data_IF_585551747907
#
_entry.id   IF_585551747907
#
_cell.length_a   1.000
_cell.length_b   1.000
_cell.length_c   1.000
_cell.angle_alpha   90.00
_cell.angle_beta   90.00
_cell.angle_gamma   90.00
#
_symmetry.space_group_name_H-M   'P 1'
#
loop_
_entity.id
_entity.type
_entity.pdbx_description
1 polymer ?
#
# COMPACT_ATOMS: atom_id res chain seq x y z
N UNK A 1 28.11 -59.23 -3.56
CA UNK A 1 28.74 -59.04 -2.91
C UNK A 1 29.12 -57.89 -4.08
N UNK A 2 27.96 -57.19 -4.50
CA UNK A 2 28.15 -55.03 -4.21
C UNK A 2 28.92 -54.63 -5.16
N UNK A 3 28.75 -53.23 -5.52
CA UNK A 3 27.76 -52.60 -5.79
C UNK A 3 28.12 -51.61 -7.01
N UNK A 4 27.46 -51.52 -7.90
CA UNK A 4 27.24 -50.79 -8.97
C UNK A 4 26.86 -49.42 -8.72
N UNK A 5 27.24 -47.97 -8.93
CA UNK A 5 27.45 -46.78 -8.64
C UNK A 5 26.69 -46.44 -9.73
N UNK A 6 25.44 -46.14 -9.25
CA UNK A 6 24.73 -45.09 -10.12
C UNK A 6 24.53 -43.79 -10.35
N UNK A 7 25.40 -43.16 -10.83
CA UNK A 7 25.61 -41.99 -11.31
C UNK A 7 24.72 -41.47 -11.99
N UNK A 8 23.29 -41.24 -11.83
CA UNK A 8 21.92 -40.97 -12.52
C UNK A 8 20.80 -40.76 -11.73
N UNK A 9 20.94 -39.81 -10.32
CA UNK A 9 19.99 -39.15 -9.80
C UNK A 9 19.57 -37.88 -10.29
N UNK A 10 19.19 -38.18 -11.41
CA UNK A 10 18.16 -37.13 -12.39
C UNK A 10 17.54 -35.96 -11.52
N UNK A 11 17.69 -35.00 -12.19
CA UNK A 11 17.14 -33.37 -11.46
C UNK A 11 15.79 -33.76 -12.05
N UNK A 12 14.90 -34.45 -11.27
CA UNK A 12 13.84 -33.47 -11.65
C UNK A 12 13.34 -32.15 -11.18
N UNK A 13 13.96 -31.06 -12.23
CA UNK A 13 12.77 -29.62 -12.20
C UNK A 13 11.64 -30.48 -12.29
N UNK A 14 10.98 -29.97 -11.24
CA UNK A 14 9.85 -29.76 -11.22
C UNK A 14 9.36 -28.81 -11.74
N UNK A 15 8.96 -29.12 -13.04
CA UNK A 15 7.94 -28.03 -14.59
C UNK A 15 6.55 -27.92 -13.27
N UNK A 16 6.38 -26.95 -13.19
CA UNK A 16 5.38 -26.44 -12.87
C UNK A 16 4.20 -26.49 -14.34
N UNK A 17 3.60 -26.23 -14.31
CA UNK A 17 2.62 -26.34 -15.89
C UNK A 17 2.77 -25.03 -16.19
N UNK A 18 3.56 -25.13 -17.58
CA UNK A 18 4.12 -23.94 -18.34
C UNK A 18 2.99 -22.63 -18.55
N UNK A 19 3.13 -21.77 -17.68
CA UNK A 19 1.97 -20.40 -17.67
C UNK A 19 1.83 -19.70 -19.54
N UNK A 20 2.57 -20.62 -20.07
CA UNK A 20 2.96 -20.19 -21.81
C UNK A 20 1.32 -20.18 -22.32
N UNK A 21 0.19 -21.19 -21.90
CA UNK A 21 -0.87 -20.47 -22.98
C UNK A 21 -2.19 -20.99 -22.13
N UNK A 22 -2.76 -20.13 -20.70
CA UNK A 22 -3.55 -20.21 -19.75
C UNK A 22 -4.19 -18.67 -20.26
N UNK A 23 -5.82 -18.75 -20.69
CA UNK A 23 -6.79 -19.75 -20.86
C UNK A 23 -5.96 -20.30 -22.30
N UNK A 24 -7.04 -21.87 -22.44
CA UNK A 24 -6.95 -22.68 -23.86
C UNK A 24 -8.00 -21.17 -24.30
N UNK A 25 -7.89 -21.48 -25.79
CA UNK A 25 -8.10 -20.15 -26.59
C UNK A 25 -9.76 -20.55 -26.64
N UNK A 26 -10.21 -19.23 -26.65
CA UNK A 26 -11.66 -18.81 -26.43
C UNK A 26 -12.18 -17.55 -26.40
N UNK A 27 -12.27 -17.59 -28.18
CA UNK A 27 -13.40 -16.51 -29.15
C UNK A 27 -13.30 -15.39 -27.77
N UNK A 28 -13.45 -14.22 -28.57
CA UNK A 28 -14.58 -12.85 -28.72
C UNK A 28 -14.46 -12.28 -27.02
N UNK A 29 -13.15 -11.42 -26.44
CA UNK A 29 -13.91 -9.91 -25.93
C UNK A 29 -14.55 -8.94 -26.75
N UNK A 30 -15.71 -9.06 -26.15
CA UNK A 30 -16.70 -7.80 -27.19
C UNK A 30 -16.80 -6.88 -26.09
N UNK A 31 -16.53 -5.31 -26.64
CA UNK A 31 -16.51 -4.03 -26.35
C UNK A 31 -17.68 -3.99 -25.13
N UNK A 32 -17.49 -3.37 -24.23
CA UNK A 32 -17.80 -1.74 -23.34
C UNK A 32 -18.11 -3.23 -21.99
N UNK A 33 -17.78 -1.92 -20.91
CA UNK A 33 -18.87 -1.19 -20.17
C UNK A 33 -17.37 -0.01 -19.82
N UNK A 34 -17.85 1.42 -19.75
CA UNK A 34 -17.42 2.72 -19.83
C UNK A 34 -17.26 3.22 -18.13
N UNK A 35 -18.15 2.76 -17.24
CA UNK A 35 -18.29 3.02 -16.16
C UNK A 35 -18.06 1.94 -15.54
N UNK A 36 -17.24 2.69 -14.23
CA UNK A 36 -17.29 1.34 -12.79
C UNK A 36 -18.62 0.77 -12.65
N UNK A 37 -20.27 1.33 -12.55
CA UNK A 37 -21.03 0.91 -12.16
C UNK A 37 -21.95 0.45 -13.01
N UNK A 38 -21.42 -0.25 -14.38
CA UNK A 38 -22.05 -0.80 -15.15
C UNK A 38 -21.72 -2.68 -14.88
N UNK A 39 -20.61 -2.94 -14.46
CA UNK A 39 -20.10 -4.07 -14.12
C UNK A 39 -20.53 -4.85 -13.42
N UNK A 40 -20.88 -6.35 -13.11
CA UNK A 40 -21.42 -7.06 -11.98
C UNK A 40 -20.77 -6.69 -10.51
N UNK A 41 -21.45 -6.83 -9.07
CA UNK A 41 -21.17 -6.07 -8.25
C UNK A 41 -20.63 -7.30 -6.98
N UNK A 42 -19.73 -7.72 -6.54
CA UNK A 42 -20.05 -8.65 -5.05
C UNK A 42 -19.47 -7.36 -4.24
N UNK A 43 -20.61 -7.85 -2.84
CA UNK A 43 -20.65 -7.16 -1.64
C UNK A 43 -19.21 -7.10 -0.70
N UNK A 44 -18.69 -6.63 0.04
CA UNK A 44 -17.86 -7.09 0.91
C UNK A 44 -18.55 -5.74 2.16
N UNK A 45 -18.05 -6.64 3.40
CA UNK A 45 -18.15 -5.87 4.96
C UNK A 45 -16.89 -5.09 4.93
N UNK A 46 -17.40 -3.81 5.75
CA UNK A 46 -16.10 -2.71 6.05
C UNK A 46 -15.06 -3.28 6.42
N UNK A 47 -14.82 -4.24 6.27
CA UNK A 47 -13.81 -4.67 6.80
C UNK A 47 -12.70 -4.96 5.09
N UNK A 48 -14.00 -5.04 4.12
CA UNK A 48 -13.22 -5.19 2.66
C UNK A 48 -12.23 -6.48 2.33
N UNK A 49 -12.74 -6.96 3.34
CA UNK A 49 -11.84 -8.72 3.40
C UNK A 49 -12.81 -9.78 2.76
N UNK A 50 -13.99 -10.03 3.99
CA UNK A 50 -15.06 -10.73 3.98
C UNK A 50 -16.58 -10.52 2.92
N UNK A 51 -16.96 -11.51 2.51
CA UNK A 51 -18.68 -11.67 1.81
C UNK A 51 -19.74 -10.89 3.02
N UNK A 52 -20.02 -9.92 2.57
CA UNK A 52 -21.71 -9.29 3.13
C UNK A 52 -22.44 -10.07 2.59
N UNK A 53 -23.22 -10.80 3.61
CA UNK A 53 -24.80 -11.12 2.84
C UNK A 53 -25.59 -10.15 2.35
N UNK A 54 -25.75 -8.69 3.01
CA UNK A 54 -26.55 -7.65 3.26
C UNK A 54 -25.88 -6.41 3.44
N UNK A 55 -26.29 -5.33 2.56
CA UNK A 55 -25.94 -4.13 3.07
C UNK A 55 -24.33 -3.54 3.00
N UNK A 56 -23.59 -3.97 2.09
CA UNK A 56 -22.06 -4.03 1.90
C UNK A 56 -21.58 -3.06 0.80
N UNK A 57 -19.49 -2.98 0.85
CA UNK A 57 -19.33 -2.14 0.00
C UNK A 57 -19.20 -2.86 -1.16
N UNK A 58 -19.63 -2.40 -2.79
CA UNK A 58 -19.64 -3.04 -3.78
C UNK A 58 -18.69 -3.30 -4.33
N UNK A 59 -17.88 -3.81 -4.64
CA UNK A 59 -16.70 -3.80 -5.29
C UNK A 59 -17.25 -4.79 -7.23
N UNK A 60 -16.42 -4.38 -7.96
CA UNK A 60 -16.42 -5.39 -9.15
C UNK A 60 -16.56 -6.56 -9.35
N UNK A 61 -17.35 -7.43 -9.86
CA UNK A 61 -17.04 -8.86 -9.92
C UNK A 61 -15.80 -9.49 -10.33
N UNK A 62 -15.37 -9.25 -11.20
CA UNK A 62 -14.39 -9.69 -11.66
C UNK A 62 -12.73 -9.38 -10.80
N UNK A 63 -12.62 -8.09 -10.18
CA UNK A 63 -11.52 -7.71 -9.06
C UNK A 63 -12.04 -8.54 -8.16
N UNK A 64 -13.22 -8.56 -7.49
CA UNK A 64 -13.12 -9.13 -6.24
C UNK A 64 -12.98 -10.85 -5.99
N UNK A 65 -13.57 -11.28 -7.57
CA UNK A 65 -13.52 -12.88 -7.27
C UNK A 65 -11.56 -13.59 -7.64
N UNK A 66 -11.09 -12.29 -8.13
CA UNK A 66 -9.69 -12.69 -8.84
C UNK A 66 -9.15 -12.39 -7.06
N UNK A 67 -9.51 -11.61 -6.39
CA UNK A 67 -8.74 -11.10 -5.15
C UNK A 67 -9.13 -12.10 -4.38
N UNK A 68 -10.02 -12.91 -4.24
CA UNK A 68 -10.43 -13.70 -3.28
C UNK A 68 -9.44 -15.22 -3.54
N UNK A 69 -9.23 -15.65 -5.09
CA UNK A 69 -8.85 -16.54 -5.20
C UNK A 69 -6.99 -16.51 -5.28
N UNK A 70 -6.52 -14.85 -5.29
CA UNK A 70 -5.49 -14.69 -4.97
C UNK A 70 -5.03 -15.29 -3.23
N UNK A 71 -5.91 -14.74 -2.82
CA UNK A 71 -5.92 -14.80 -0.90
C UNK A 71 -5.99 -16.16 -0.79
N UNK A 72 -6.58 -17.41 -1.70
CA UNK A 72 -6.89 -18.51 -1.07
C UNK A 72 -5.67 -19.30 -1.16
N UNK A 73 -5.30 -19.20 -2.78
CA UNK A 73 -4.04 -19.57 -2.90
C UNK A 73 -2.49 -19.02 -2.48
N UNK A 74 -2.71 -18.07 -1.80
CA UNK A 74 -1.27 -17.53 -1.20
C UNK A 74 -1.87 -18.12 0.58
N UNK A 75 -2.88 -18.28 0.92
CA UNK A 75 -3.35 -19.40 1.83
C UNK A 75 -2.43 -20.63 1.73
N UNK A 76 -2.77 -21.17 0.97
CA UNK A 76 -2.23 -22.62 0.06
C UNK A 76 -1.14 -22.78 -0.01
N UNK A 77 -0.15 -21.91 -0.24
CA UNK A 77 1.31 -21.87 -0.33
C UNK A 77 2.43 -21.34 0.64
N UNK A 78 1.36 -21.03 2.33
CA UNK A 78 1.69 -20.81 2.97
C UNK A 78 1.68 -21.93 4.18
N UNK A 79 0.78 -23.12 3.66
CA UNK A 79 0.38 -24.12 4.40
C UNK A 79 1.46 -25.19 4.29
N UNK A 80 2.35 -25.10 2.93
CA UNK A 80 3.74 -25.54 2.53
C UNK A 80 4.50 -25.03 3.72
N UNK A 81 5.28 -26.60 3.76
CA UNK A 81 6.80 -26.29 4.83
C UNK A 81 8.09 -26.53 4.03
N UNK A 82 8.79 -25.32 4.40
CA UNK A 82 8.95 -24.33 4.78
C UNK A 82 7.70 -23.35 4.35
N UNK A 83 7.06 -22.21 4.69
CA UNK A 83 5.67 -21.41 3.85
C UNK A 83 6.32 -20.98 2.76
N UNK A 84 5.48 -20.63 1.73
CA UNK A 84 6.36 -20.61 0.62
C UNK A 84 5.63 -19.35 0.02
N UNK A 85 6.86 -18.46 -0.34
CA UNK A 85 6.51 -16.76 -1.26
C UNK A 85 6.29 -17.05 -2.48
N UNK A 86 5.19 -17.07 -2.84
CA UNK A 86 4.68 -17.12 -4.91
C UNK A 86 5.76 -15.81 -4.98
N UNK A 87 6.21 -14.75 -4.29
CA UNK A 87 6.66 -13.41 -4.95
C UNK A 87 7.94 -14.07 -5.13
N UNK A 88 8.68 -14.91 -4.67
CA UNK A 88 9.81 -15.47 -5.07
C UNK A 88 9.96 -16.42 -6.05
N UNK A 89 8.71 -16.69 -7.01
CA UNK A 89 8.57 -17.23 -7.76
C UNK A 89 9.10 -16.40 -9.23
N UNK A 90 10.50 -16.96 -9.73
CA UNK A 90 10.34 -16.62 -10.84
C UNK A 90 9.41 -16.12 -11.81
N UNK A 91 8.46 -14.70 -12.22
CA UNK A 91 7.52 -14.62 -13.16
C UNK A 91 8.39 -14.97 -14.39
N UNK A 92 7.26 -15.79 -15.27
CA UNK A 92 7.26 -15.37 -16.51
C UNK A 92 8.57 -13.74 -17.25
N UNK A 93 8.81 -13.74 -18.36
CA UNK A 93 9.58 -12.04 -18.38
C UNK A 93 7.76 -11.94 -19.14
N UNK A 94 7.21 -10.57 -18.91
CA UNK A 94 6.26 -10.32 -19.32
C UNK A 94 6.34 -9.79 -21.13
N UNK A 95 6.46 -10.63 -21.49
CA UNK A 95 6.82 -10.71 -23.35
C UNK A 95 5.29 -9.66 -24.11
N UNK A 96 5.05 -9.56 -24.91
CA UNK A 96 3.59 -8.56 -25.53
C UNK A 96 2.74 -9.52 -25.63
N UNK A 97 3.12 -10.85 -25.72
CA UNK A 97 1.75 -11.64 -25.60
C UNK A 97 1.52 -12.18 -24.49
N UNK A 98 2.04 -12.24 -23.33
CA UNK A 98 1.85 -12.20 -22.08
C UNK A 98 0.82 -11.09 -21.33
N UNK A 99 1.16 -9.94 -22.18
CA UNK A 99 0.52 -8.65 -21.72
C UNK A 99 -1.07 -8.85 -22.31
N UNK A 100 -1.17 -9.19 -23.46
CA UNK A 100 -2.47 -9.11 -24.07
C UNK A 100 -3.25 -10.01 -23.44
N UNK A 101 -2.79 -11.74 -23.27
CA UNK A 101 -2.77 -12.94 -22.16
C UNK A 101 -3.55 -11.95 -21.02
N UNK A 102 -2.89 -11.18 -20.47
CA UNK A 102 -3.96 -10.89 -18.78
C UNK A 102 -4.65 -9.88 -19.32
N UNK A 103 -4.66 -9.22 -20.75
CA UNK A 103 -5.69 -8.62 -20.86
C UNK A 103 -6.65 -8.83 -21.21
N UNK A 104 -6.66 -9.90 -21.90
CA UNK A 104 -8.24 -10.90 -22.68
C UNK A 104 -8.69 -11.24 -21.53
N UNK A 105 -7.68 -12.17 -20.31
CA UNK A 105 -8.11 -12.85 -18.78
C UNK A 105 -9.36 -11.69 -17.61
N UNK A 106 -8.53 -10.23 -17.86
CA UNK A 106 -8.56 -9.15 -17.34
C UNK A 106 -10.60 -8.43 -17.81
N UNK A 107 -9.96 -8.97 -19.48
CA UNK A 107 -11.81 -8.23 -19.87
C UNK A 107 -12.72 -9.13 -19.99
N UNK A 108 -12.09 -10.50 -20.01
CA UNK A 108 -13.16 -11.77 -19.71
C UNK A 108 -14.10 -12.10 -18.24
N UNK A 109 -13.11 -11.59 -17.33
CA UNK A 109 -13.65 -11.35 -16.55
C UNK A 109 -14.38 -10.09 -15.67
N UNK A 110 -13.98 -9.06 -16.50
CA UNK A 110 -14.83 -7.57 -16.70
C UNK A 110 -16.56 -7.87 -17.72
N UNK A 111 -16.57 -9.08 -18.14
CA UNK A 111 -17.88 -9.42 -19.09
C UNK A 111 -19.06 -8.98 -18.24
N UNK A 112 -20.50 -8.51 -18.26
CA UNK A 112 -21.03 -8.65 -17.75
C UNK A 112 -22.25 -9.83 -17.36
N UNK A 113 -22.04 -10.62 -18.27
CA UNK A 113 -22.47 -12.14 -18.57
C UNK A 113 -22.36 -12.79 -17.60
N UNK A 114 -21.08 -12.90 -16.92
CA UNK A 114 -20.19 -13.73 -16.11
C UNK A 114 -20.87 -14.27 -15.16
N UNK A 115 -20.90 -15.23 -14.58
CA UNK A 115 -21.90 -15.40 -13.37
C UNK A 115 -20.08 -15.79 -11.79
N UNK A 116 -20.30 -15.83 -10.97
CA UNK A 116 -19.49 -15.84 -9.84
C UNK A 116 -18.77 -16.88 -10.02
N UNK A 117 -19.64 -18.26 -10.16
CA UNK A 117 -19.16 -19.60 -9.91
C UNK A 117 -18.07 -19.77 -11.43
N UNK A 118 -18.79 -19.38 -12.77
CA UNK A 118 -17.99 -19.57 -13.80
C UNK A 118 -16.63 -18.87 -13.80
N UNK A 119 -16.35 -17.44 -13.24
CA UNK A 119 -15.28 -16.55 -12.60
C UNK A 119 -14.56 -17.84 -11.92
N UNK A 120 -15.02 -18.18 -10.85
CA UNK A 120 -13.63 -19.05 -9.86
C UNK A 120 -13.72 -20.25 -10.53
N UNK A 121 -14.61 -21.33 -11.27
CA UNK A 121 -13.93 -22.34 -11.76
C UNK A 121 -12.70 -22.07 -12.94
N UNK A 122 -13.23 -20.83 -13.71
CA UNK A 122 -11.85 -20.19 -14.63
C UNK A 122 -10.91 -20.07 -14.21
N UNK A 123 -10.63 -19.59 -12.89
CA UNK A 123 -9.05 -19.03 -12.21
C UNK A 123 -8.57 -19.86 -11.36
N UNK A 124 -9.46 -21.60 -11.67
CA UNK A 124 -9.30 -22.31 -10.37
C UNK A 124 -7.77 -22.92 -10.56
N UNK A 125 -7.25 -22.71 -11.92
CA UNK A 125 -5.93 -23.64 -12.08
C UNK A 125 -5.26 -22.50 -12.33
N UNK A 126 -5.23 -21.10 -12.40
CA UNK A 126 -4.25 -20.23 -11.94
C UNK A 126 -3.18 -19.90 -11.11
N UNK A 127 -2.14 -19.35 -11.33
CA UNK A 127 -1.08 -19.01 -10.20
C UNK A 127 -1.40 -17.83 -9.41
N UNK A 128 -1.04 -17.84 -8.55
CA UNK A 128 -0.96 -16.70 -7.68
C UNK A 128 -0.95 -15.38 -8.24
N UNK A 129 0.37 -15.50 -8.76
CA UNK A 129 1.42 -14.23 -9.25
C UNK A 129 0.35 -13.86 -10.81
N UNK A 130 -0.12 -14.73 -11.23
CA UNK A 130 -0.60 -14.80 -12.30
C UNK A 130 -2.05 -13.94 -11.97
N UNK A 131 -2.49 -14.72 -10.88
CA UNK A 131 -4.06 -14.18 -10.31
C UNK A 131 -3.14 -12.36 -10.12
N UNK A 132 -2.11 -11.80 -9.59
CA UNK A 132 -1.97 -10.53 -9.14
C UNK A 132 -1.77 -9.97 -10.33
N UNK A 133 -1.36 -10.52 -11.52
CA UNK A 133 -0.89 -9.32 -12.93
C UNK A 133 -2.61 -9.38 -13.01
N UNK A 134 -3.31 -10.45 -13.49
CA UNK A 134 -4.91 -9.65 -13.84
C UNK A 134 -5.73 -8.69 -12.92
N UNK A 135 -5.21 -9.17 -11.57
CA UNK A 135 -5.88 -7.86 -10.74
C UNK A 135 -5.03 -6.36 -10.92
N UNK A 136 -3.77 -6.59 -11.62
CA UNK A 136 -3.21 -5.09 -11.83
C UNK A 136 -3.58 -5.02 -13.16
N UNK A 137 -3.93 -5.30 -14.09
CA UNK A 137 -4.76 -5.34 -15.43
C UNK A 137 -5.71 -5.21 -15.29
N UNK A 138 -6.83 -5.30 -14.53
CA UNK A 138 -8.37 -4.59 -14.61
C UNK A 138 -8.29 -3.40 -13.87
N UNK A 139 -7.10 -3.13 -12.93
CA UNK A 139 -6.85 -2.04 -12.52
C UNK A 139 -7.00 -0.67 -13.19
N UNK A 140 -5.86 -1.09 -14.37
CA UNK A 140 -5.33 0.14 -15.68
C UNK A 140 -6.81 0.21 -16.62
N UNK A 141 -7.47 -1.10 -16.39
CA UNK A 141 -8.78 -1.02 -17.29
C UNK A 141 -9.56 -0.11 -17.24
N UNK A 142 -10.36 -0.22 -15.41
CA UNK A 142 -11.16 0.76 -14.61
C UNK A 142 -11.07 2.23 -14.85
N UNK A 143 -10.56 2.74 -15.60
CA UNK A 143 -10.54 4.02 -15.83
C UNK A 143 -11.56 4.94 -15.18
N UNK A 144 -11.01 6.39 -14.62
CA UNK A 144 -9.77 7.19 -14.05
C UNK A 144 -9.81 7.31 -13.07
N UNK A 145 -8.17 7.25 -12.62
CA UNK A 145 -7.40 7.83 -11.47
C UNK A 145 -6.75 7.30 -10.63
N UNK A 146 -5.65 6.41 -10.11
CA UNK A 146 -4.96 5.72 -9.52
C UNK A 146 -4.83 6.84 -8.32
N UNK A 147 -4.44 6.01 -6.67
CA UNK A 147 -5.02 7.01 -5.44
C UNK A 147 -3.77 8.40 -6.14
N UNK A 148 -4.41 9.95 -5.49
CA UNK A 148 -3.63 10.66 -5.99
C UNK A 148 -2.70 10.99 -4.71
N UNK A 149 -1.45 11.24 -5.02
CA UNK A 149 -0.82 11.51 -3.82
C UNK A 149 -0.21 13.71 -4.35
N UNK A 150 -0.77 14.35 -3.08
CA UNK A 150 -0.98 15.85 -3.25
C UNK A 150 0.80 15.95 -2.96
N UNK A 151 1.32 16.77 -3.38
CA UNK A 151 2.57 17.65 -2.90
C UNK A 151 3.17 17.61 -1.64
N UNK A 152 2.03 18.20 -0.53
CA UNK A 152 1.71 18.33 0.84
C UNK A 152 2.39 16.98 1.04
N UNK A 153 1.59 15.85 0.70
CA UNK A 153 1.75 14.58 1.20
C UNK A 153 3.14 13.94 0.92
N UNK A 154 3.26 13.93 -0.46
CA UNK A 154 5.23 13.68 -0.56
C UNK A 154 5.56 14.78 -0.19
N UNK A 155 5.89 15.59 0.29
CA UNK A 155 6.69 16.41 1.33
C UNK A 155 6.99 15.84 2.61
N UNK A 156 5.57 15.29 3.51
CA UNK A 156 5.54 14.73 4.33
C UNK A 156 6.13 13.27 4.58
N UNK A 157 5.82 12.42 3.58
CA UNK A 157 5.71 10.71 3.65
C UNK A 157 7.47 10.70 3.01
N UNK A 158 7.67 12.07 1.75
CA UNK A 158 9.54 11.39 1.73
C UNK A 158 10.52 11.09 3.05
N UNK A 159 10.15 11.70 4.21
CA UNK A 159 10.45 11.72 5.03
C UNK A 159 10.56 11.00 6.22
N UNK A 160 9.62 9.39 6.07
CA UNK A 160 8.62 8.98 7.17
C UNK A 160 9.06 7.15 6.26
N UNK A 161 9.96 6.69 6.84
CA UNK A 161 10.17 5.04 6.31
C UNK A 161 9.70 4.14 7.62
N UNK A 162 8.83 2.96 7.50
CA UNK A 162 8.95 1.75 8.40
C UNK A 162 9.60 0.75 8.62
N UNK A 163 10.77 1.09 7.52
CA UNK A 163 11.98 -0.02 7.39
C UNK A 163 13.13 0.54 7.49
N UNK A 164 13.36 1.92 8.39
CA UNK A 164 14.28 2.05 8.75
C UNK A 164 14.67 2.00 10.11
N UNK A 165 16.30 1.25 10.19
CA UNK A 165 16.96 0.91 11.56
C UNK A 165 16.78 2.14 12.42
N UNK A 166 16.26 2.35 13.60
CA UNK A 166 16.33 3.80 14.16
C UNK A 166 14.74 4.14 13.76
N UNK A 167 14.58 5.61 13.90
CA UNK A 167 13.16 6.64 14.02
C UNK A 167 12.35 6.27 12.65
N UNK A 168 11.61 6.42 12.54
CA UNK A 168 10.90 6.43 11.24
C UNK A 168 10.89 7.58 10.84
N UNK A 169 10.99 8.64 11.21
CA UNK A 169 10.57 10.05 10.74
C UNK A 169 12.61 10.70 10.87
N UNK A 170 12.87 11.63 9.47
CA UNK A 170 14.39 11.73 9.63
C UNK A 170 14.62 12.46 10.40
N UNK A 171 15.70 12.83 11.12
CA UNK A 171 16.20 13.71 12.76
C UNK A 171 15.80 15.21 12.38
N UNK A 172 16.24 15.93 11.11
CA UNK A 172 16.04 17.00 10.73
C UNK A 172 14.72 17.54 10.34
N UNK A 173 14.06 16.81 10.07
CA UNK A 173 12.49 17.08 9.96
C UNK A 173 11.50 16.53 11.34
N UNK A 174 12.14 15.77 12.04
CA UNK A 174 11.39 15.77 13.50
C UNK A 174 12.25 16.98 14.65
N UNK A 175 12.75 16.99 14.50
CA UNK A 175 13.62 18.48 14.83
C UNK A 175 12.78 19.86 14.42
N UNK A 176 12.57 19.99 13.21
CA UNK A 176 11.22 20.48 12.27
C UNK A 176 9.51 20.80 12.98
N UNK A 177 9.31 19.79 13.45
CA UNK A 177 7.82 19.59 13.88
C UNK A 177 7.77 19.59 15.09
N UNK A 178 8.74 19.28 15.86
CA UNK A 178 8.74 19.27 17.13
C UNK A 178 8.33 21.22 17.45
N UNK A 179 9.77 21.88 16.82
CA UNK A 179 9.26 23.20 16.97
C UNK A 179 8.07 23.82 16.93
N UNK A 180 7.57 23.38 15.20
CA UNK A 180 6.39 23.87 14.91
C UNK A 180 5.00 23.64 16.19
N UNK A 181 4.95 22.21 16.77
CA UNK A 181 4.23 21.95 17.56
C UNK A 181 3.99 22.88 19.08
N UNK A 182 5.57 23.07 18.83
CA UNK A 182 5.58 23.94 20.47
C UNK A 182 4.74 25.45 20.32
N UNK A 183 5.21 25.47 19.45
CA UNK A 183 5.11 27.34 18.85
C UNK A 183 3.19 27.07 18.90
N UNK A 184 2.64 26.68 18.09
CA UNK A 184 1.22 25.95 17.92
C UNK A 184 0.71 25.70 19.30
N UNK A 185 1.13 25.12 20.42
CA UNK A 185 0.55 24.84 21.67
C UNK A 185 0.63 25.30 22.39
N UNK A 186 1.38 26.55 22.48
CA UNK A 186 1.69 27.82 23.59
C UNK A 186 2.07 29.28 22.50
N UNK A 187 1.10 29.87 22.31
CA UNK A 187 0.96 31.35 21.61
C UNK A 187 1.93 32.21 22.38
N UNK A 188 2.83 31.96 23.47
CA UNK A 188 3.79 32.44 23.90
C UNK A 188 5.31 31.92 23.29
N UNK A 189 6.11 32.44 22.75
CA UNK A 189 7.44 32.54 22.59
C UNK A 189 8.31 31.37 23.32
N UNK A 190 9.23 30.33 22.71
CA UNK A 190 9.99 29.42 22.40
C UNK A 190 10.10 29.54 24.34
N UNK A 191 10.47 27.79 24.99
CA UNK A 191 11.35 27.68 25.85
C UNK A 191 13.01 28.36 25.27
N UNK A 192 13.26 29.15 25.55
CA UNK A 192 14.91 29.24 25.39
C UNK A 192 15.95 27.96 26.43
N UNK A 193 15.37 27.80 27.25
CA UNK A 193 16.23 27.70 28.59
C UNK A 193 16.63 26.01 29.40
N UNK A 194 15.22 25.31 28.01
CA UNK A 194 15.25 23.74 28.90
C UNK A 194 16.33 22.97 27.91
N UNK A 195 17.69 23.14 27.94
CA UNK A 195 18.67 21.91 28.05
C UNK A 195 18.07 20.63 28.07
N UNK A 196 16.77 20.13 27.54
CA UNK A 196 16.74 18.77 27.19
C UNK A 196 17.66 18.61 26.31
N UNK A 197 18.98 17.17 26.25
CA UNK A 197 20.15 16.84 25.50
C UNK A 197 19.36 16.83 24.42
N UNK A 198 18.80 17.45 23.33
CA UNK A 198 18.36 16.85 22.00
C UNK A 198 19.07 15.79 21.59
N UNK A 199 20.19 15.48 21.67
CA UNK A 199 20.86 14.00 21.66
C UNK A 199 20.00 13.14 22.52
N UNK A 200 20.04 13.06 23.94
CA UNK A 200 18.82 12.21 24.50
C UNK A 200 17.39 12.42 23.93
N UNK A 201 17.10 13.08 23.53
CA UNK A 201 15.50 12.98 23.05
C UNK A 201 15.38 12.46 21.91
N UNK A 202 16.24 12.15 20.75
CA UNK A 202 16.49 11.84 19.37
C UNK A 202 16.77 10.22 19.17
N UNK A 203 17.84 10.22 20.76
CA UNK A 203 18.06 8.41 20.44
C UNK A 203 17.47 7.63 21.07
N UNK A 204 16.37 8.02 21.98
CA UNK A 204 15.48 6.52 22.93
C UNK A 204 14.17 6.81 21.54
N UNK A 205 14.38 5.38 21.14
CA UNK A 205 13.18 4.72 19.98
C UNK A 205 11.90 4.75 20.80
N UNK A 206 10.63 5.84 21.09
CA UNK A 206 9.81 5.62 22.00
C UNK A 206 8.63 5.21 21.05
N UNK A 207 8.08 4.10 20.92
CA UNK A 207 6.46 3.64 20.61
C UNK A 207 5.63 4.96 20.43
N UNK A 208 5.67 5.86 21.15
CA UNK A 208 5.14 6.97 20.66
C UNK A 208 5.31 8.15 19.45
N UNK A 209 6.77 7.98 19.14
CA UNK A 209 6.96 8.87 18.10
C UNK A 209 6.65 7.72 16.90
N UNK A 210 7.01 6.35 17.18
CA UNK A 210 6.75 5.47 15.58
C UNK A 210 5.07 5.40 15.58
N UNK A 211 4.30 5.46 17.17
CA UNK A 211 2.88 5.95 16.18
C UNK A 211 2.38 7.52 15.63
N UNK A 212 3.21 8.76 16.49
CA UNK A 212 2.99 9.51 15.80
C UNK A 212 3.35 9.39 14.16
N UNK A 213 4.56 9.28 13.84
CA UNK A 213 4.62 8.80 11.99
C UNK A 213 3.50 8.06 11.49
N UNK A 214 3.04 7.16 11.81
CA UNK A 214 1.87 6.48 11.53
C UNK A 214 0.52 7.20 11.75
N UNK A 215 0.32 8.11 12.15
CA UNK A 215 -0.18 8.56 12.92
C UNK A 215 -0.58 10.02 11.34
N UNK A 216 0.60 10.38 11.06
CA UNK A 216 1.31 11.87 10.31
C UNK A 216 0.88 10.93 8.72
N UNK A 217 1.47 9.52 8.43
CA UNK A 217 1.55 8.87 7.47
C UNK A 217 -0.19 8.42 7.16
N UNK A 218 -0.90 7.61 7.60
CA UNK A 218 -2.44 7.99 7.91
C UNK A 218 -3.07 8.59 7.62
N UNK A 219 -2.85 9.93 7.90
CA UNK A 219 -3.78 11.18 7.60
C UNK A 219 -3.57 11.73 6.30
N UNK A 220 -2.31 12.20 5.39
CA UNK A 220 -1.81 12.41 4.45
C UNK A 220 -2.40 11.60 3.38
N UNK A 221 -2.37 10.21 3.79
CA UNK A 221 -3.38 9.47 2.76
C UNK A 221 -4.55 9.50 2.73
N UNK A 222 -5.36 9.46 3.99
CA UNK A 222 -6.59 9.67 4.32
C UNK A 222 -7.51 10.23 3.59
N UNK A 223 -6.78 11.91 3.33
CA UNK A 223 -6.92 12.93 3.01
C UNK A 223 -7.26 13.04 1.60
N UNK A 224 -5.59 12.40 0.73
CA UNK A 224 -5.51 11.97 -0.76
C UNK A 224 -6.28 11.44 -1.25
N UNK A 225 -6.92 9.93 -0.41
CA UNK A 225 -8.01 9.63 -0.93
C UNK A 225 -9.32 10.01 -1.23
N UNK A 226 -9.45 10.96 -0.05
CA UNK A 226 -11.01 11.64 -0.20
C UNK A 226 -10.82 12.46 -1.57
N UNK A 227 -9.85 13.31 -1.68
CA UNK A 227 -10.10 13.54 -3.48
C UNK A 227 -10.81 13.19 -4.32
N UNK A 228 -10.83 11.63 -4.61
CA UNK A 228 -11.09 10.23 -4.72
C UNK A 228 -12.65 10.93 -5.42
N UNK A 229 -13.47 11.38 -5.85
CA UNK A 229 -14.89 11.99 -6.02
C UNK A 229 -15.59 10.92 -6.13
N UNK A 230 -15.08 10.03 -6.96
CA UNK A 230 -16.11 8.91 -7.59
C UNK A 230 -15.83 8.20 -6.20
N UNK A 231 -16.78 7.73 -5.02
CA UNK A 231 -16.50 7.13 -4.33
C UNK A 231 -16.81 5.34 -4.44
N UNK A 232 -17.29 4.99 -5.44
CA UNK A 232 -16.99 3.75 -5.98
C UNK A 232 -15.61 3.33 -6.09
N UNK A 233 -14.99 3.88 -6.97
CA UNK A 233 -13.56 3.84 -7.25
C UNK A 233 -12.74 4.12 -5.81
N UNK A 234 -13.09 4.82 -5.42
CA UNK A 234 -12.59 4.92 -4.06
C UNK A 234 -12.56 3.66 -3.27
N UNK A 235 -13.49 3.09 -3.21
CA UNK A 235 -13.73 1.71 -2.75
C UNK A 235 -12.60 0.63 -3.09
N UNK A 236 -12.77 0.61 -4.67
CA UNK A 236 -11.64 -0.11 -5.33
C UNK A 236 -10.39 -0.22 -4.69
N UNK A 237 -10.17 1.33 -4.76
CA UNK A 237 -8.72 1.82 -3.94
C UNK A 237 -8.05 1.01 -2.95
N UNK A 238 -9.57 1.24 -2.41
CA UNK A 238 -9.23 0.87 -0.65
C UNK A 238 -9.15 -0.89 -0.31
N UNK A 239 -10.08 -1.50 -1.32
CA UNK A 239 -10.34 -2.90 -1.66
C UNK A 239 -8.58 -3.38 -2.18
N UNK A 240 -8.12 -2.95 -2.76
CA UNK A 240 -6.65 -3.46 -3.66
C UNK A 240 -5.63 -3.10 -2.18
N UNK A 241 -5.50 -2.06 -1.77
CA UNK A 241 -4.85 -1.71 -0.49
C UNK A 241 -5.24 -2.98 0.28
N UNK A 242 -6.19 -2.69 1.73
CA UNK A 242 -6.77 -4.03 2.18
C UNK A 242 -6.61 -5.01 2.07
N UNK A 243 -6.78 -5.99 1.01
CA UNK A 243 -6.08 -6.64 0.28
C UNK A 243 -4.59 -7.17 -0.08
N UNK A 244 -4.42 -6.55 -0.01
CA UNK A 244 -2.70 -6.71 -0.16
C UNK A 244 -2.15 -6.44 1.54
N UNK A 245 -2.68 -5.74 2.30
CA UNK A 245 -2.60 -5.57 3.87
C UNK A 245 -2.47 -7.05 4.50
N UNK A 246 -3.72 -7.29 3.74
CA UNK A 246 -4.33 -8.98 3.84
C UNK A 246 -3.27 -10.10 3.94
N UNK A 247 -2.58 -10.30 2.36
CA UNK A 247 -1.79 -11.02 1.65
C UNK A 247 -0.53 -10.49 3.42
N UNK A 248 0.13 -9.67 3.58
CA UNK A 248 1.29 -9.44 4.57
C UNK A 248 0.97 -10.14 5.52
N UNK A 249 0.03 -9.84 5.89
CA UNK A 249 -0.66 -10.18 7.42
C UNK A 249 -0.41 -11.25 7.88
N UNK A 250 -1.26 -11.96 6.68
CA UNK A 250 -1.19 -13.50 6.58
C UNK A 250 0.29 -14.14 6.27
N UNK A 251 0.76 -13.64 5.47
CA UNK A 251 2.46 -14.38 5.92
C UNK A 251 3.01 -13.84 6.44
N UNK A 252 2.76 -12.82 7.60
CA UNK A 252 3.30 -12.75 8.90
C UNK A 252 3.37 -13.49 10.42
N UNK A 253 1.86 -13.90 10.05
CA UNK A 253 0.91 -15.06 11.02
C UNK A 253 1.77 -16.17 10.66
N UNK A 254 2.26 -17.01 9.24
CA UNK A 254 2.47 -18.12 8.86
C UNK A 254 4.09 -18.33 9.85
N UNK A 255 5.10 -16.94 9.21
CA UNK A 255 6.58 -17.22 9.68
C UNK A 255 6.83 -16.40 10.92
N UNK A 256 6.20 -15.84 11.92
CA UNK A 256 6.14 -15.63 12.95
C UNK A 256 5.02 -15.61 14.02
N UNK A 257 5.48 -16.79 14.94
CA UNK A 257 4.47 -17.37 15.86
C UNK A 257 3.97 -16.39 16.79
N UNK A 258 4.86 -14.88 17.26
CA UNK A 258 4.48 -13.90 18.12
C UNK A 258 3.46 -12.76 17.04
N UNK A 259 3.40 -13.02 15.80
CA UNK A 259 2.19 -12.24 15.60
C UNK A 259 1.35 -11.87 15.61
N UNK A 260 0.38 -11.00 16.34
CA UNK A 260 -0.89 -10.64 16.30
C UNK A 260 -1.61 -9.60 15.66
N UNK A 261 -2.01 -9.52 14.73
CA UNK A 261 -2.75 -8.28 13.66
C UNK A 261 -3.40 -7.64 14.77
N UNK A 262 -4.21 -7.90 15.86
CA UNK A 262 -5.44 -7.10 16.14
C UNK A 262 -5.10 -6.21 17.09
N UNK A 263 -3.71 -6.62 18.02
CA UNK A 263 -3.53 -5.77 19.62
C UNK A 263 -2.64 -4.63 19.37
N UNK A 264 -1.66 -4.47 17.88
CA UNK A 264 -0.88 -3.41 17.59
C UNK A 264 -0.60 -2.60 16.50
N UNK A 265 -1.00 -1.64 16.61
CA UNK A 265 -0.80 -0.72 14.87
C UNK A 265 0.71 -1.02 14.46
N UNK A 266 1.84 -1.19 15.34
CA UNK A 266 2.99 -1.76 14.90
C UNK A 266 3.51 -2.92 14.74
N UNK A 267 2.76 -3.91 14.70
CA UNK A 267 2.98 -5.36 14.71
C UNK A 267 3.71 -5.68 13.64
N UNK A 268 3.53 -5.15 11.93
CA UNK A 268 3.88 -5.78 10.96
C UNK A 268 5.24 -5.11 10.79
N UNK A 269 5.17 -3.81 11.21
CA UNK A 269 6.38 -3.35 11.14
C UNK A 269 7.61 -3.68 12.11
N UNK A 270 6.82 -4.18 13.18
CA UNK A 270 8.16 -5.36 14.00
C UNK A 270 8.57 -6.49 13.34
N UNK A 271 7.47 -6.89 13.05
CA UNK A 271 7.96 -8.56 12.01
C UNK A 271 8.66 -8.33 10.52
N UNK A 272 8.75 -7.16 10.06
CA UNK A 272 9.35 -6.72 9.01
C UNK A 272 10.80 -6.41 9.22
N UNK A 273 11.33 -5.53 10.48
CA UNK A 273 12.70 -5.20 10.99
C UNK A 273 13.41 -6.51 11.29
N UNK A 274 12.52 -7.42 11.80
CA UNK A 274 13.11 -9.16 12.38
C UNK A 274 13.66 -9.82 11.54
N UNK A 275 14.87 -10.36 11.71
CA UNK A 275 15.63 -11.59 11.03
C UNK A 275 14.64 -12.62 10.64
N UNK A 276 14.41 -13.46 10.18
CA UNK A 276 15.19 -13.46 8.70
C UNK A 276 14.29 -12.31 8.07
N UNK A 277 14.98 -11.40 7.24
CA UNK A 277 14.38 -10.03 6.75
C UNK A 277 13.01 -10.50 5.49
N UNK A 278 12.48 -11.68 5.45
CA UNK A 278 11.93 -12.39 4.87
C UNK A 278 10.77 -11.44 4.17
N UNK A 279 9.77 -11.07 5.50
CA UNK A 279 8.84 -10.30 5.44
C UNK A 279 9.20 -8.86 4.62
N UNK A 280 10.29 -8.00 4.96
CA UNK A 280 10.86 -6.93 4.45
C UNK A 280 10.45 -7.40 2.78
N UNK A 281 11.13 -8.56 2.51
CA UNK A 281 11.49 -9.04 1.04
C UNK A 281 10.14 -9.17 0.33
N UNK A 282 9.02 -9.99 1.45
CA UNK A 282 7.84 -10.15 0.63
C UNK A 282 6.96 -8.59 0.40
N UNK A 283 6.90 -7.73 1.35
CA UNK A 283 6.34 -6.43 1.01
C UNK A 283 7.33 -5.54 0.03
N UNK A 284 8.22 -5.27 -0.03
CA UNK A 284 9.08 -4.78 -0.89
C UNK A 284 8.68 -5.48 -2.59
N UNK A 285 8.54 -6.87 -2.41
CA UNK A 285 8.05 -7.33 -3.89
C UNK A 285 6.45 -6.71 -3.69
N UNK A 286 5.97 -6.96 -3.22
CA UNK A 286 3.98 -6.84 -3.71
C UNK A 286 4.16 -5.16 -3.70
N UNK A 287 5.21 -4.32 -2.86
CA UNK A 287 4.96 -2.77 -3.36
C UNK A 287 5.46 -2.70 -4.86
N UNK A 288 6.61 -3.41 -5.00
CA UNK A 288 7.41 -3.45 -6.57
C UNK A 288 6.57 -3.31 -7.57
N UNK A 289 5.05 -4.36 -7.42
CA UNK A 289 4.10 -4.50 -8.43
C UNK A 289 3.04 -3.77 -8.24
N UNK A 290 2.76 -3.86 -7.21
CA UNK A 290 0.91 -2.71 -7.34
C UNK A 290 1.27 -1.03 -7.50
N UNK A 291 2.41 -0.65 -6.53
CA UNK A 291 2.79 0.84 -6.61
C UNK A 291 2.48 1.22 -8.25
N UNK A 292 3.33 1.36 -8.99
CA UNK A 292 3.57 2.05 -10.55
C UNK A 292 1.69 1.86 -10.81
N UNK A 293 1.10 0.99 -10.70
CA UNK A 293 -0.50 0.70 -10.93
C UNK A 293 -1.34 2.06 -10.49
N UNK A 294 -1.24 2.16 -8.79
CA UNK A 294 -2.08 2.28 -7.54
C UNK A 294 -1.67 3.73 -7.78
N UNK A 295 -0.73 4.07 -7.66
CA UNK A 295 -0.82 5.89 -7.33
C UNK A 295 -0.10 6.89 -8.63
N UNK A 296 -0.66 8.00 -8.31
CA UNK A 296 -0.74 9.12 -9.48
C UNK A 296 -0.16 10.73 -8.71
N UNK A 297 1.35 10.52 -9.07
CA UNK A 297 2.24 11.62 -8.22
C UNK A 297 2.54 12.82 -9.29
N UNK A 298 2.38 13.57 -9.16
CA UNK A 298 3.04 14.90 -9.81
C UNK A 298 4.64 14.92 -10.35
N UNK A 299 4.44 14.62 -11.63
CA UNK A 299 5.64 15.01 -12.10
C UNK A 299 6.57 16.01 -11.33
N UNK A 300 5.61 17.46 -11.50
CA UNK A 300 6.59 18.48 -10.89
C UNK A 300 7.00 18.69 -9.73
N UNK A 301 6.27 17.59 -8.90
CA UNK A 301 7.77 17.70 -7.54
C UNK A 301 8.88 17.53 -7.78
N UNK A 302 8.73 16.15 -8.80
CA UNK A 302 10.14 15.72 -8.56
C UNK A 302 11.23 16.64 -9.26
N UNK A 303 10.53 17.36 -10.28
CA UNK A 303 11.58 18.77 -11.06
C UNK A 303 11.78 19.12 -9.96
N UNK A 304 11.23 20.36 -9.27
CA UNK A 304 11.39 20.96 -7.83
C UNK A 304 12.69 20.52 -6.98
N UNK A 305 12.54 18.60 -6.66
CA UNK A 305 13.33 18.59 -6.22
C UNK A 305 14.96 18.26 -7.00
N UNK A 306 14.87 18.26 -8.13
CA UNK A 306 16.26 18.38 -8.73
C UNK A 306 16.82 19.53 -9.05
N UNK A 307 16.25 20.80 -9.13
CA UNK A 307 16.79 21.44 -9.25
C UNK A 307 17.79 22.58 -7.96
N UNK A 308 17.71 21.94 -6.88
CA UNK A 308 18.43 21.77 -6.08
C UNK A 308 19.99 20.80 -5.83
N UNK A 309 20.58 20.10 -7.12
CA UNK A 309 20.95 19.25 -7.94
C UNK A 309 21.86 19.33 -8.94
N UNK A 310 23.17 19.95 -9.47
CA UNK A 310 23.97 19.97 -10.18
C UNK A 310 24.66 18.61 -11.29
N UNK A 311 24.14 17.28 -10.34
CA UNK A 311 25.13 16.24 -11.22
C UNK A 311 24.10 15.42 -12.22
N UNK A 312 22.95 15.65 -12.02
CA UNK A 312 22.03 14.81 -12.75
C UNK A 312 22.20 15.10 -14.19
N UNK A 313 22.42 14.49 -15.40
CA UNK A 313 23.00 14.74 -16.62
C UNK A 313 21.46 13.95 -17.38
N UNK A 314 20.67 12.97 -17.14
CA UNK A 314 19.67 12.61 -17.68
C UNK A 314 18.46 12.94 -16.84
N UNK A 315 17.89 14.18 -16.82
CA UNK A 315 16.51 14.43 -15.76
C UNK A 315 15.22 13.55 -16.08
N UNK A 316 14.74 13.02 -17.54
CA UNK A 316 14.09 12.04 -17.91
C UNK A 316 14.07 11.12 -17.00
N UNK A 317 15.33 10.41 -16.69
CA UNK A 317 15.12 8.78 -16.47
C UNK A 317 15.55 9.51 -15.03
N UNK A 318 16.18 10.29 -14.50
CA UNK A 318 15.91 10.63 -13.44
C UNK A 318 14.95 10.68 -12.95
N UNK A 319 13.83 11.39 -13.20
CA UNK A 319 12.42 11.75 -12.38
C UNK A 319 11.79 10.40 -12.46
N UNK A 320 11.91 9.59 -13.73
CA UNK A 320 11.16 8.25 -13.64
C UNK A 320 11.28 7.39 -12.42
N UNK A 321 12.84 6.90 -12.74
CA UNK A 321 13.15 6.06 -11.16
C UNK A 321 12.80 6.60 -10.20
N UNK A 322 13.15 8.11 -9.60
CA UNK A 322 12.35 8.19 -8.60
C UNK A 322 11.11 8.76 -8.17
N UNK A 323 10.59 8.56 -9.15
CA UNK A 323 8.74 8.74 -8.97
C UNK A 323 8.27 6.99 -8.86
N UNK A 324 9.06 6.06 -9.50
CA UNK A 324 9.11 4.31 -9.56
C UNK A 324 9.27 3.90 -7.86
N UNK A 325 10.90 4.64 -7.31
CA UNK A 325 10.76 4.53 -6.26
C UNK A 325 10.12 4.75 -4.91
N UNK A 326 9.69 6.45 -5.36
CA UNK A 326 8.93 6.76 -4.24
C UNK A 326 7.47 6.25 -4.02
N UNK A 327 6.90 6.20 -4.98
CA UNK A 327 5.26 4.87 -5.42
C UNK A 327 6.02 3.61 -4.36
N UNK A 328 6.88 2.92 -5.01
CA UNK A 328 7.10 1.83 -3.71
C UNK A 328 7.02 2.09 -2.29
N UNK A 329 8.48 3.39 -2.15
CA UNK A 329 8.04 3.54 -0.72
C UNK A 329 6.73 3.97 -0.08
N UNK A 330 5.71 4.47 -1.04
CA UNK A 330 4.30 4.92 0.00
C UNK A 330 3.72 3.65 -0.13
N UNK A 331 3.63 2.35 -0.80
CA UNK A 331 3.15 1.18 -0.79
C UNK A 331 3.76 0.36 0.28
N UNK A 332 5.49 0.38 0.71
CA UNK A 332 5.72 -0.39 1.32
C UNK A 332 5.24 0.12 2.93
N UNK A 333 5.12 1.44 2.76
CA UNK A 333 4.58 2.09 4.45
C UNK A 333 3.74 1.36 4.71
N UNK A 334 2.28 1.85 3.15
CA UNK A 334 1.20 1.38 3.56
C UNK A 334 1.07 0.19 3.80
N UNK A 335 1.96 -1.04 3.08
CA UNK A 335 1.52 -2.55 3.67
C UNK A 335 2.65 -2.80 4.92
N UNK A 336 3.22 -2.11 5.37
CA UNK A 336 4.03 -2.07 7.11
C UNK A 336 3.20 -1.31 8.03
N UNK A 337 2.21 -0.12 8.04
CA UNK A 337 0.61 -0.12 8.37
C UNK A 337 -0.14 -1.33 8.81
N UNK A 338 -0.03 -1.58 10.31
CA UNK A 338 -1.10 -2.42 10.71
C UNK A 338 -2.42 -2.10 10.71
N UNK A 339 -3.25 -1.12 10.26
CA UNK A 339 -4.35 -0.92 10.20
C UNK A 339 -5.12 -0.42 8.66
N UNK A 340 -6.24 -1.15 8.64
CA UNK A 340 -7.27 -1.09 7.41
C UNK A 340 -8.22 0.15 7.66
N UNK A 341 -8.42 0.81 8.47
CA UNK A 341 -9.04 1.79 9.20
C UNK A 341 -8.82 3.23 8.10
N UNK A 342 -7.51 3.35 7.48
CA UNK A 342 -7.46 4.70 7.16
C UNK A 342 -7.90 4.16 5.89
N UNK A 343 -8.18 3.14 5.30
CA UNK A 343 -8.93 2.51 4.05
C UNK A 343 -10.38 2.37 3.65
N UNK A 344 -10.98 2.29 5.06
CA UNK A 344 -12.35 1.67 5.37
C UNK A 344 -13.08 3.35 4.69
N UNK A 345 -14.27 3.20 3.94
CA UNK A 345 -15.02 4.32 3.77
C UNK A 345 -15.87 4.78 4.51
N UNK A 346 -16.15 3.99 5.89
CA UNK A 346 -17.27 3.90 6.61
C UNK A 346 -16.36 4.70 7.90
N UNK A 347 -14.97 4.55 7.89
CA UNK A 347 -14.64 5.40 9.31
C UNK A 347 -14.26 6.60 9.09
N UNK A 348 -14.67 7.44 10.27
CA UNK A 348 -14.16 8.92 9.92
C UNK A 348 -12.65 9.29 10.45
N UNK A 349 -12.21 10.68 10.27
CA UNK A 349 -10.51 11.24 10.71
C UNK A 349 -10.35 10.40 11.97
N UNK A 350 -11.08 10.68 12.87
CA UNK A 350 -10.87 10.26 14.23
C UNK A 350 -10.47 8.73 14.12
N UNK A 351 -11.42 7.98 13.55
CA UNK A 351 -11.14 6.51 13.68
C UNK A 351 -9.54 6.19 13.03
N UNK A 352 -8.91 6.55 12.79
CA UNK A 352 -7.75 6.60 11.60
C UNK A 352 -6.49 6.48 12.66
N UNK A 353 -6.56 7.22 13.70
CA UNK A 353 -5.71 8.07 14.72
C UNK A 353 -5.47 6.74 15.79
N UNK A 354 -4.54 6.62 16.31
CA UNK A 354 -3.97 5.82 17.40
C UNK A 354 -3.13 7.08 18.42
N UNK A 355 -4.22 6.03 19.85
CA UNK A 355 -3.60 7.40 20.81
C UNK A 355 -2.73 6.07 21.89
N UNK A 356 -1.94 6.55 22.09
CA UNK A 356 -0.74 5.94 23.12
C UNK A 356 -1.00 5.51 24.78
N UNK A 357 -2.18 5.85 25.36
CA UNK A 357 -2.70 5.63 26.59
C UNK A 357 -1.85 6.64 27.24
N UNK A 358 -2.51 7.26 28.58
CA UNK A 358 -4.12 7.95 28.88
C UNK A 358 -3.97 9.63 29.29
N UNK A 359 -5.20 9.82 28.60
CA UNK A 359 -5.69 11.16 28.78
C UNK A 359 -5.00 11.87 30.38
N UNK A 360 -3.94 11.05 30.53
CA UNK A 360 -3.39 11.95 32.42
C UNK A 360 -2.77 13.31 32.03
N UNK A 361 -2.40 13.65 33.11
CA UNK A 361 -1.82 14.91 33.35
C UNK A 361 -0.55 14.29 32.95
N UNK A 362 0.52 13.56 32.52
CA UNK A 362 1.39 12.90 31.88
C UNK A 362 1.55 12.46 30.24
N UNK A 363 0.44 12.83 29.51
CA UNK A 363 0.78 12.49 28.31
C UNK A 363 1.89 13.56 27.67
N UNK A 364 3.07 12.93 27.01
CA UNK A 364 3.94 13.95 26.58
C UNK A 364 2.73 14.43 25.33
N UNK A 365 2.42 15.59 25.34
CA UNK A 365 1.56 16.16 24.39
C UNK A 365 2.20 16.71 23.04
N UNK A 366 3.19 16.51 23.17
CA UNK A 366 3.60 16.99 21.75
C UNK A 366 3.36 15.76 20.41
N UNK A 367 2.82 14.48 20.99
CA UNK A 367 2.74 13.35 20.05
C UNK A 367 1.65 12.97 19.76
N UNK A 368 0.53 13.31 20.59
CA UNK A 368 -0.82 13.24 21.10
C UNK A 368 -1.46 13.05 19.08
N UNK A 369 -2.20 12.42 18.62
CA UNK A 369 -2.94 12.80 17.64
C UNK A 369 -3.99 13.60 17.66
N UNK A 370 -4.72 14.05 19.06
CA UNK A 370 -5.35 15.31 18.79
C UNK A 370 -5.05 16.58 18.70
N UNK A 371 -3.47 16.53 19.07
CA UNK A 371 -2.76 17.98 18.86
C UNK A 371 -2.69 17.70 16.77
N UNK A 372 -1.85 16.91 16.85
CA UNK A 372 -1.29 16.62 15.26
C UNK A 372 -2.03 16.74 14.48
N UNK A 373 -3.89 16.58 14.63
CA UNK A 373 -5.28 17.10 14.25
C UNK A 373 -5.47 18.61 13.37
N UNK A 374 -4.97 19.11 15.11
CA UNK A 374 -5.32 20.74 14.84
C UNK A 374 -4.35 20.97 14.22
N UNK A 375 -2.63 21.39 13.92
CA UNK A 375 -1.56 21.33 13.42
C UNK A 375 -1.80 20.85 11.35
N UNK A 376 -2.54 19.42 11.54
CA UNK A 376 -2.87 19.27 10.23
C UNK A 376 -3.78 19.94 9.42
N UNK A 377 -4.94 20.40 10.04
CA UNK A 377 -5.57 21.22 9.68
C UNK A 377 -5.24 22.65 9.36
N UNK A 378 -4.53 23.39 10.45
CA UNK A 378 -3.84 24.34 9.89
C UNK A 378 -2.97 24.70 8.86
N UNK A 379 -2.03 23.64 8.83
CA UNK A 379 -0.86 23.55 7.63
C UNK A 379 -1.65 23.69 6.58
N UNK A 380 -2.79 23.24 6.34
CA UNK A 380 -3.77 23.34 5.58
C UNK A 380 -4.28 24.20 4.68
N UNK A 381 -4.89 25.24 5.78
CA UNK A 381 -5.22 26.21 5.31
C UNK A 381 -4.27 27.54 5.08
N UNK A 382 -2.65 27.23 5.38
CA UNK A 382 -1.70 28.02 4.97
C UNK A 382 -1.39 27.65 3.77
N UNK A 383 -1.55 26.25 3.04
CA UNK A 383 -1.00 25.98 1.95
C UNK A 383 -2.18 26.37 0.50
N UNK A 384 -3.54 27.34 1.46
CA UNK A 384 -4.29 27.50 0.12
C UNK A 384 -4.04 28.62 -0.17
N UNK A 385 -2.98 29.50 -0.30
CA UNK A 385 -2.40 30.78 -0.59
C UNK A 385 -2.10 30.70 -2.02
N UNK A 386 -3.50 30.52 -3.04
CA UNK A 386 -3.50 31.11 -4.24
C UNK A 386 -4.36 32.02 -4.21
N UNK A 387 -3.80 33.17 -3.99
CA UNK A 387 -4.40 34.74 -3.58
C UNK A 387 -4.62 34.77 -4.80
N UNK A 388 -6.24 34.95 -5.57
CA UNK A 388 -6.46 35.37 -6.65
C UNK A 388 -6.19 37.10 -7.21
N UNK A 389 -5.58 36.86 -8.10
CA UNK A 389 -4.72 38.47 -8.37
C UNK A 389 -5.96 39.25 -8.31
N UNK A 390 -5.38 39.80 -8.08
CA UNK A 390 -6.83 41.66 -7.85
C UNK A 390 -6.99 42.27 -9.48
N UNK A 391 -8.23 41.83 -9.38
CA UNK A 391 -8.73 42.96 -10.73
C UNK A 391 -8.49 43.92 -10.94
N UNK A 392 -7.90 44.41 -11.44
CA UNK A 392 -7.50 46.02 -12.17
C UNK A 392 -8.59 46.52 -12.58
N UNK A 393 -9.52 47.61 -11.97
CA UNK A 393 -10.34 48.77 -12.84
C UNK A 393 -9.15 49.17 -13.32
#
# INVERSE_FOLDING_TARGET
MADERDLRAGKRERKYPDDELWPPTSSSASTMATKLGDFPQIQFESNLVDCADTCGIKIPQGLAIATVMLRSKHVDFLEMKPPHNFLLDRSPPLTDKRKEQLREVALWLLDVNRTVNESMEFLESATPHFLLHVILEIVKLIKPCPLPISNASCGLIKNISFFRDGNPIFKDELEAWTQTTVELSDGVTTPKDLCVDQECYLCNYTRETQICALNLFNTSLYYDAETIVNKKLRDCVAFIIVNAMHLVRTYCSAISPCFCADFDPLAVMRVAKSPPGSVKLFIQRLAEEIAPVLFDIDRAWFIEQMHCRSDITDKRQWVRLHKEAFEVHIMMNILCSNTQKAWNSQCGFEDILFHTEEHGEGCVAEFCACKLSKVLQAARQDCACGQPLPVAN
#
